data_IF_419703982151
#
_entry.id   IF_419703982151
#
_cell.length_a   1.000
_cell.length_b   1.000
_cell.length_c   1.000
_cell.angle_alpha   90.00
_cell.angle_beta   90.00
_cell.angle_gamma   90.00
#
_symmetry.space_group_name_H-M   'P 1'
#
loop_
_entity.id
_entity.type
_entity.pdbx_description
1 polymer ?
#
# COMPACT_ATOMS: atom_id res chain seq x y z
N UNK A 1 44.38 -8.74 -11.99
CA UNK A 1 43.84 -7.13 -10.74
C UNK A 1 42.83 -8.20 -9.65
N UNK A 2 43.36 -8.13 -9.18
CA UNK A 2 42.01 -8.45 -7.92
C UNK A 2 41.35 -7.43 -6.96
N UNK A 3 40.03 -6.93 -7.52
CA UNK A 3 39.88 -6.36 -6.08
C UNK A 3 39.70 -6.13 -4.48
N UNK A 4 40.32 -4.72 -4.12
CA UNK A 4 40.67 -5.17 -2.48
C UNK A 4 39.58 -5.15 -1.46
N UNK A 5 38.51 -4.87 -2.10
CA UNK A 5 36.91 -4.31 -1.65
C UNK A 5 35.66 -5.03 -2.21
N UNK A 6 34.66 -4.60 -1.99
CA UNK A 6 33.08 -4.82 -2.15
C UNK A 6 32.11 -4.46 -1.78
N UNK A 7 31.06 -4.03 -2.34
CA UNK A 7 30.01 -3.73 -1.76
C UNK A 7 28.72 -3.66 -2.22
N UNK A 8 27.78 -4.47 -1.60
CA UNK A 8 26.20 -4.87 -1.85
C UNK A 8 25.06 -4.09 -1.18
N UNK A 9 24.26 -3.82 -1.97
CA UNK A 9 23.26 -3.26 -0.97
C UNK A 9 21.86 -4.31 -1.26
N UNK A 10 21.27 -4.11 -0.40
CA UNK A 10 20.28 -5.34 0.06
C UNK A 10 19.15 -4.57 0.21
N UNK A 11 17.50 -4.10 -0.64
CA UNK A 11 16.50 -3.41 0.03
C UNK A 11 15.77 -4.53 0.69
N UNK A 12 15.09 -4.51 1.98
CA UNK A 12 14.47 -5.37 2.39
C UNK A 12 12.91 -4.93 2.38
N UNK A 13 12.30 -5.68 2.69
CA UNK A 13 10.60 -5.44 2.41
C UNK A 13 10.36 -6.29 4.35
N UNK A 14 10.30 -5.99 4.90
CA UNK A 14 10.34 -6.01 6.18
C UNK A 14 8.35 -6.43 6.92
N UNK A 15 8.41 -7.21 7.05
CA UNK A 15 7.02 -8.00 7.76
C UNK A 15 6.52 -7.23 8.47
N UNK A 16 5.27 -6.84 9.32
CA UNK A 16 4.52 -5.92 9.94
C UNK A 16 5.14 -6.41 11.57
N UNK A 17 5.47 -7.44 11.77
CA UNK A 17 5.38 -8.41 12.78
C UNK A 17 7.52 -8.35 13.17
N UNK A 18 7.86 -8.17 12.35
CA UNK A 18 9.60 -7.75 12.71
C UNK A 18 10.22 -6.51 12.74
N UNK A 19 10.87 -6.29 13.51
CA UNK A 19 11.86 -5.18 13.34
C UNK A 19 13.10 -5.06 12.60
N UNK A 20 13.58 -3.82 12.41
CA UNK A 20 14.92 -3.53 10.93
C UNK A 20 16.01 -4.64 12.07
N UNK A 21 15.87 -4.27 13.20
CA UNK A 21 17.13 -4.85 14.04
C UNK A 21 17.11 -6.25 14.10
N UNK A 22 15.97 -7.08 14.20
CA UNK A 22 15.74 -8.98 13.86
C UNK A 22 15.93 -9.20 12.54
N UNK A 23 15.56 -8.84 11.92
CA UNK A 23 16.40 -8.76 10.21
C UNK A 23 17.91 -8.64 10.16
N UNK A 24 18.05 -7.34 10.61
CA UNK A 24 19.72 -7.36 10.73
C UNK A 24 20.48 -8.37 11.30
N UNK A 25 19.64 -8.99 12.86
CA UNK A 25 20.16 -9.87 13.95
C UNK A 25 20.30 -11.36 12.74
N UNK A 26 19.50 -11.38 12.01
CA UNK A 26 19.00 -12.41 10.89
C UNK A 26 20.06 -12.44 10.18
N UNK A 27 20.63 -11.27 9.40
CA UNK A 27 21.50 -11.48 7.94
C UNK A 27 22.78 -11.10 8.55
N UNK A 28 23.32 -10.89 9.57
CA UNK A 28 24.65 -11.13 10.25
C UNK A 28 24.70 -12.73 10.79
N UNK A 29 23.74 -13.32 11.19
CA UNK A 29 23.83 -15.00 11.88
C UNK A 29 23.80 -15.57 10.30
N UNK A 30 23.20 -15.31 9.49
CA UNK A 30 23.08 -16.36 7.83
C UNK A 30 24.59 -15.97 7.09
N UNK A 31 25.15 -14.71 7.35
CA UNK A 31 26.57 -14.50 6.73
C UNK A 31 27.28 -15.45 7.49
N UNK A 32 27.65 -15.48 8.68
CA UNK A 32 28.49 -15.75 9.38
C UNK A 32 30.04 -15.36 9.23
N UNK A 33 30.67 -14.24 8.96
CA UNK A 33 31.36 -13.89 8.50
C UNK A 33 32.01 -12.55 8.96
N UNK A 34 32.65 -12.57 9.93
CA UNK A 34 32.91 -11.21 10.98
C UNK A 34 33.89 -9.90 9.85
N UNK A 35 34.39 -10.32 9.25
CA UNK A 35 34.88 -9.58 7.63
C UNK A 35 33.91 -8.94 7.43
N UNK A 36 32.43 -9.33 7.22
CA UNK A 36 31.16 -8.15 5.99
C UNK A 36 30.86 -7.15 7.66
N UNK A 37 30.60 -6.20 7.20
CA UNK A 37 30.38 -5.23 7.33
C UNK A 37 28.88 -4.56 7.80
N UNK A 38 28.16 -4.61 8.16
CA UNK A 38 26.77 -4.65 7.95
C UNK A 38 26.70 -2.99 8.11
N UNK A 39 25.99 -2.17 7.59
CA UNK A 39 25.49 -0.80 8.26
C UNK A 39 23.77 -0.74 7.23
N UNK A 40 23.28 0.28 7.95
CA UNK A 40 21.99 0.84 6.92
C UNK A 40 22.13 1.90 6.36
N UNK A 41 21.75 1.92 5.38
CA UNK A 41 21.91 3.17 4.39
C UNK A 41 20.77 3.99 5.04
N UNK A 42 20.76 5.84 5.36
CA UNK A 42 19.74 6.60 5.84
C UNK A 42 19.33 6.09 6.78
N UNK A 43 18.23 6.89 7.07
CA UNK A 43 17.08 6.83 8.47
C UNK A 43 16.32 5.32 8.01
N UNK A 44 16.46 3.89 8.71
CA UNK A 44 15.64 3.05 8.62
C UNK A 44 14.26 3.26 9.27
N UNK A 45 13.57 2.29 8.13
CA UNK A 45 12.06 2.49 7.97
C UNK A 45 11.21 1.33 8.50
N UNK A 46 10.70 1.12 9.82
CA UNK A 46 10.09 0.35 10.67
C UNK A 46 9.18 0.22 9.73
N UNK A 47 8.36 -1.37 9.47
CA UNK A 47 7.10 -1.51 8.80
C UNK A 47 6.18 -1.02 9.89
N UNK A 48 5.14 -0.14 8.47
CA UNK A 48 3.84 0.86 9.29
C UNK A 48 3.06 -0.57 9.73
N UNK A 49 2.13 -0.21 10.55
CA UNK A 49 1.25 -0.84 11.50
C UNK A 49 -0.26 -0.74 10.82
N UNK A 50 -0.99 -1.99 10.80
CA UNK A 50 -1.77 -2.06 10.29
C UNK A 50 -3.55 -1.32 10.28
N UNK A 51 -3.40 -0.98 9.05
CA UNK A 51 -4.98 0.04 9.59
C UNK A 51 -5.77 -0.51 10.14
N UNK A 52 -6.90 -0.36 10.82
CA UNK A 52 -7.84 -0.68 10.95
C UNK A 52 -8.97 -0.72 9.69
N UNK A 53 -9.69 -2.52 9.86
CA UNK A 53 -10.98 -2.36 8.31
C UNK A 53 -12.25 -2.68 9.02
N UNK A 54 -12.65 -3.34 10.71
CA UNK A 54 -13.28 -4.09 10.94
C UNK A 54 -15.06 -3.08 10.31
N UNK A 55 -15.99 -3.49 11.37
CA UNK A 55 -17.22 -3.08 10.69
C UNK A 55 -17.02 -1.43 11.36
N UNK A 56 -16.45 -1.35 12.25
CA UNK A 56 -16.35 0.30 13.25
C UNK A 56 -15.37 1.11 12.75
N UNK A 57 -14.50 0.41 11.32
CA UNK A 57 -13.08 1.25 10.96
C UNK A 57 -13.94 2.37 9.49
N UNK A 58 -14.25 3.63 10.69
CA UNK A 58 -14.78 4.70 9.70
C UNK A 58 -13.96 4.90 7.83
N UNK A 59 -12.63 4.87 7.46
CA UNK A 59 -12.40 5.28 6.82
C UNK A 59 -12.33 3.63 5.75
N UNK A 60 -11.95 2.40 6.46
CA UNK A 60 -12.13 1.71 5.48
C UNK A 60 -13.35 1.56 5.13
N UNK A 61 -14.99 1.48 5.72
CA UNK A 61 -15.95 1.60 5.60
C UNK A 61 -16.31 2.53 4.31
N UNK A 62 -15.70 3.81 4.25
CA UNK A 62 -16.37 4.88 2.99
C UNK A 62 -15.49 4.16 2.29
N UNK A 63 -14.38 3.86 2.22
CA UNK A 63 -13.35 2.90 0.92
C UNK A 63 -13.89 2.09 0.25
N UNK A 64 -14.72 1.32 1.16
CA UNK A 64 -15.44 0.03 0.26
C UNK A 64 -16.87 0.44 -0.22
N UNK A 65 -17.99 1.40 0.82
CA UNK A 65 -18.91 2.04 -0.06
C UNK A 65 -18.97 2.58 -1.59
N UNK A 66 -17.22 3.54 -1.63
CA UNK A 66 -16.82 4.05 -2.87
C UNK A 66 -16.47 3.07 -3.40
N UNK A 67 -16.17 2.13 -3.67
CA UNK A 67 -15.56 1.20 -4.47
C UNK A 67 -16.58 0.38 -4.88
N UNK A 68 -18.42 -0.44 -4.02
CA UNK A 68 -18.86 -0.34 -4.57
C UNK A 68 -19.96 0.25 -5.44
N UNK A 69 -19.62 1.54 -5.36
CA UNK A 69 -21.03 2.75 -5.88
C UNK A 69 -19.76 3.01 -7.84
N UNK A 70 -18.94 2.31 -7.80
CA UNK A 70 -18.31 2.23 -8.96
C UNK A 70 -18.00 0.32 -10.36
N UNK A 71 -17.97 0.06 -9.06
CA UNK A 71 -17.50 -1.43 -9.36
C UNK A 71 -18.90 -2.38 -9.33
N UNK A 72 -19.39 -2.47 -9.69
CA UNK A 72 -20.84 -3.61 -9.21
C UNK A 72 -20.28 -5.22 -9.06
N UNK A 73 -20.70 -5.88 -7.86
CA UNK A 73 -20.69 -7.08 -7.78
C UNK A 73 -19.58 -7.39 -7.18
N UNK A 74 -18.62 -6.02 -6.72
CA UNK A 74 -16.93 -6.69 -6.49
C UNK A 74 -17.10 -6.99 -4.46
N UNK A 75 -16.24 -7.67 -4.58
CA UNK A 75 -15.79 -8.20 -3.31
C UNK A 75 -14.71 -7.32 -2.53
N UNK A 76 -14.90 -6.41 -1.43
CA UNK A 76 -13.65 -5.62 -1.11
C UNK A 76 -13.24 -6.34 0.49
N UNK A 77 -11.64 -6.32 -0.09
CA UNK A 77 -10.72 -6.98 0.78
C UNK A 77 -9.64 -6.35 1.04
N UNK A 78 -9.28 -6.40 2.70
CA UNK A 78 -7.85 -5.93 2.77
C UNK A 78 -6.85 -6.33 2.01
N UNK A 79 -6.24 -5.08 2.00
CA UNK A 79 -5.00 -6.33 1.42
C UNK A 79 -3.31 -5.29 1.08
N UNK A 80 -2.15 -6.23 1.04
CA UNK A 80 -0.64 -5.35 1.53
C UNK A 80 -0.02 -4.88 0.31
N UNK A 81 0.23 -3.40 0.54
CA UNK A 81 0.63 -2.56 -0.42
C UNK A 81 2.11 -3.12 -0.13
N UNK A 82 3.20 -3.35 -1.16
CA UNK A 82 4.49 -4.12 -1.31
C UNK A 82 5.36 -2.73 -1.59
N UNK A 83 4.92 -1.06 -2.31
CA UNK A 83 5.48 -0.30 -2.71
C UNK A 83 5.57 0.44 -1.74
N UNK A 84 6.83 1.33 -1.52
CA UNK A 84 7.23 2.60 -0.45
C UNK A 84 5.93 3.73 -1.48
N UNK A 85 5.26 5.05 -0.42
CA UNK A 85 4.72 5.65 -0.95
C UNK A 85 4.66 6.78 -0.08
N UNK A 86 4.27 7.96 0.11
CA UNK A 86 4.56 8.91 1.03
C UNK A 86 3.40 8.71 2.76
N UNK A 87 3.23 7.84 2.67
CA UNK A 87 2.56 7.09 3.90
C UNK A 87 3.67 7.04 4.84
N UNK A 88 4.77 7.35 4.72
CA UNK A 88 5.88 7.28 5.82
C UNK A 88 5.75 8.60 6.51
N UNK A 89 5.15 9.65 5.91
CA UNK A 89 4.83 11.50 6.04
C UNK A 89 3.77 10.82 7.19
N UNK A 90 2.61 10.20 6.89
CA UNK A 90 1.50 10.51 7.52
C UNK A 90 1.27 9.84 8.71
N UNK A 91 2.20 8.73 9.43
CA UNK A 91 1.98 8.22 10.14
C UNK A 91 1.43 8.88 11.53
N UNK A 92 2.07 10.28 11.84
CA UNK A 92 1.94 10.86 12.99
C UNK A 92 0.32 11.67 12.93
N UNK A 93 -0.04 11.60 11.73
CA UNK A 93 -1.44 12.19 11.67
C UNK A 93 -2.33 11.57 11.83
N UNK A 94 -2.60 9.88 11.50
CA UNK A 94 -4.02 9.39 11.93
C UNK A 94 -3.58 7.41 11.65
N UNK A 95 -4.37 6.67 12.61
CA UNK A 95 -3.35 5.27 12.68
C UNK A 95 -4.52 4.42 11.58
N UNK A 96 -5.38 5.58 10.86
CA UNK A 96 -5.82 5.16 9.76
C UNK A 96 -5.90 5.52 8.51
N UNK A 97 -4.02 4.33 7.56
CA UNK A 97 -3.91 5.38 6.84
C UNK A 97 -4.10 4.41 5.56
N UNK A 98 -5.01 4.33 4.84
CA UNK A 98 -5.12 3.40 3.95
C UNK A 98 -4.59 3.62 2.56
N UNK A 99 -4.10 2.79 1.57
CA UNK A 99 -3.39 2.76 0.21
C UNK A 99 -4.21 2.08 -0.71
N UNK A 100 -4.84 2.53 -1.53
CA UNK A 100 -5.46 2.35 -2.63
C UNK A 100 -5.67 2.85 -4.02
N UNK A 101 -6.06 2.26 -5.20
CA UNK A 101 -5.94 3.22 -6.36
C UNK A 101 -6.82 2.36 -7.06
N UNK A 102 -8.00 2.96 -7.62
CA UNK A 102 -9.54 2.97 -8.30
C UNK A 102 -9.14 2.07 -9.41
N UNK A 103 -7.96 1.35 -9.87
CA UNK A 103 -7.82 0.87 -11.30
C UNK A 103 -8.38 -0.45 -11.30
N UNK A 104 -8.37 -1.01 -12.25
CA UNK A 104 -8.52 -2.27 -12.77
C UNK A 104 -7.95 -2.20 -13.16
N UNK A 105 -6.79 -3.91 -13.12
CA UNK A 105 -5.74 -3.80 -13.01
C UNK A 105 -5.70 -5.90 -13.47
N UNK A 106 -5.26 -6.15 -14.82
CA UNK A 106 -4.65 -7.67 -14.83
C UNK A 106 -3.36 -7.90 -14.29
N UNK A 107 -2.80 -9.15 -14.44
CA UNK A 107 -1.80 -8.92 -14.09
C UNK A 107 -0.46 -8.78 -14.94
N UNK A 108 -0.72 -8.74 -16.39
CA UNK A 108 0.20 -7.96 -17.60
C UNK A 108 0.21 -6.51 -17.14
N UNK A 109 -0.51 -5.64 -16.82
CA UNK A 109 -0.48 -4.67 -16.48
C UNK A 109 0.71 -3.99 -15.53
N UNK A 110 0.47 -4.81 -14.15
CA UNK A 110 1.69 -4.80 -13.53
C UNK A 110 2.86 -4.85 -13.51
N UNK A 111 3.68 -5.16 -14.90
CA UNK A 111 4.71 -5.21 -15.35
C UNK A 111 5.28 -3.50 -16.39
N UNK A 112 3.89 -2.62 -16.23
CA UNK A 112 3.79 -1.60 -16.68
C UNK A 112 3.89 -0.41 -15.61
N UNK A 113 3.48 -0.89 -14.41
CA UNK A 113 4.15 0.67 -13.70
C UNK A 113 5.65 0.77 -13.59
N UNK A 114 5.74 2.34 -14.00
CA UNK A 114 6.88 2.59 -14.26
C UNK A 114 8.09 1.66 -14.93
N UNK A 115 7.03 1.60 -15.87
CA UNK A 115 7.50 0.21 -17.34
C UNK A 115 7.40 1.60 -18.57
N UNK A 116 7.67 0.55 -19.54
CA UNK A 116 7.00 1.24 -21.30
C UNK A 116 5.78 1.18 -21.28
N UNK A 117 5.69 2.62 -21.68
CA UNK A 117 4.04 2.93 -21.93
C UNK A 117 3.02 2.18 -21.12
N UNK A 118 3.16 2.60 -19.84
CA UNK A 118 2.57 2.81 -18.64
C UNK A 118 1.12 3.45 -18.69
N UNK A 119 -0.29 2.53 -19.22
CA UNK A 119 -1.26 3.01 -19.36
C UNK A 119 -1.98 2.60 -19.27
N UNK A 120 -3.77 2.72 -19.08
CA UNK A 120 -4.98 2.54 -18.73
C UNK A 120 -5.84 2.61 -19.89
N UNK A 121 -6.77 1.91 -19.68
CA UNK A 121 -8.42 2.09 -20.88
C UNK A 121 -9.27 3.57 -20.55
N UNK A 122 -9.51 4.16 -21.15
CA UNK A 122 -10.48 5.51 -21.17
C UNK A 122 -11.46 5.27 -20.05
N UNK A 123 -12.23 3.47 -20.03
CA UNK A 123 -13.34 3.05 -19.31
C UNK A 123 -12.51 3.04 -17.57
N UNK A 124 -11.60 2.85 -17.44
CA UNK A 124 -10.99 2.49 -16.13
C UNK A 124 -10.44 4.05 -15.43
N UNK A 125 -9.49 4.72 -16.71
CA UNK A 125 -9.77 6.14 -16.25
C UNK A 125 -11.11 6.87 -15.32
N UNK A 126 -12.42 6.80 -16.82
CA UNK A 126 -13.72 7.44 -16.03
C UNK A 126 -14.03 6.63 -14.62
N UNK A 127 -14.04 5.77 -14.12
CA UNK A 127 -14.14 4.36 -13.16
C UNK A 127 -13.11 5.13 -12.44
N UNK A 128 -12.02 5.54 -12.34
CA UNK A 128 -11.11 6.07 -11.75
C UNK A 128 -11.50 7.15 -11.16
N UNK A 129 -12.04 8.28 -11.69
CA UNK A 129 -12.41 9.72 -11.49
C UNK A 129 -13.66 9.21 -10.96
N UNK A 130 -14.89 8.51 -11.54
CA UNK A 130 -15.94 8.23 -10.45
C UNK A 130 -15.47 7.99 -8.71
N UNK A 131 -14.52 6.91 -8.82
CA UNK A 131 -14.58 6.88 -7.55
C UNK A 131 -13.74 7.92 -6.39
N UNK A 132 -13.00 8.78 -6.95
CA UNK A 132 -12.69 9.94 -6.16
C UNK A 132 -13.69 10.59 -6.10
N UNK A 133 -14.91 10.51 -7.05
CA UNK A 133 -16.03 11.75 -6.39
C UNK A 133 -16.69 10.97 -5.41
N UNK A 134 -17.11 9.54 -5.67
CA UNK A 134 -18.03 8.98 -4.70
C UNK A 134 -16.94 9.03 -3.37
N UNK A 135 -15.69 8.62 -3.18
CA UNK A 135 -14.82 8.67 -2.24
C UNK A 135 -14.66 10.21 -1.21
N UNK A 136 -14.91 11.49 -1.89
CA UNK A 136 -14.86 12.97 -1.45
C UNK A 136 -16.06 13.31 -0.68
N UNK A 137 -17.40 12.35 -1.40
CA UNK A 137 -18.58 13.15 -0.80
C UNK A 137 -19.40 11.98 0.33
N UNK A 138 -18.48 10.67 0.25
CA UNK A 138 -19.10 9.79 1.21
C UNK A 138 -17.72 10.05 2.79
N UNK A 139 -17.04 10.84 2.25
CA UNK A 139 -16.28 11.48 3.82
C UNK A 139 -16.81 12.53 4.37
N UNK A 140 -17.86 12.90 3.78
CA UNK A 140 -18.39 13.97 4.49
C UNK A 140 -19.66 13.54 5.94
N UNK A 141 -19.93 12.00 5.50
CA UNK A 141 -20.39 11.33 6.86
C UNK A 141 -19.81 11.65 8.54
N UNK A 142 -20.74 11.72 8.98
CA UNK A 142 -20.21 12.08 10.32
C UNK A 142 -20.15 10.63 10.74
N UNK A 143 -20.86 9.36 10.85
CA UNK A 143 -20.84 8.39 11.21
C UNK A 143 -21.07 7.48 10.02
N UNK A 144 -20.26 5.75 10.09
CA UNK A 144 -20.84 5.13 8.83
C UNK A 144 -22.15 5.01 8.87
N UNK A 145 -22.38 5.07 7.27
CA UNK A 145 -23.90 4.72 6.80
C UNK A 145 -24.44 3.45 6.80
N UNK A 146 -25.10 3.64 6.94
CA UNK A 146 -26.37 2.14 6.98
C UNK A 146 -26.43 1.68 5.32
N UNK A 147 -26.29 -0.20 6.16
CA UNK A 147 -25.91 -0.71 4.52
C UNK A 147 -26.76 -0.05 3.22
N UNK A 148 -26.96 0.91 2.57
CA UNK A 148 -27.50 1.29 1.62
C UNK A 148 -27.39 0.17 0.51
N UNK A 149 -28.42 -0.20 0.19
CA UNK A 149 -28.58 -0.50 -1.66
C UNK A 149 -27.35 0.36 -2.35
N UNK A 150 -26.64 0.15 -3.33
CA UNK A 150 -25.36 1.15 -3.90
C UNK A 150 -25.89 1.44 -5.43
N UNK A 151 -26.65 2.41 -5.34
CA UNK A 151 -27.52 3.01 -6.71
C UNK A 151 -25.74 3.24 -7.70
N UNK A 152 -25.56 2.80 -8.73
CA UNK A 152 -24.73 3.43 -9.83
C UNK A 152 -25.47 4.72 -9.96
N UNK A 153 -24.60 5.94 -9.34
CA UNK A 153 -25.30 7.26 -9.70
C UNK A 153 -24.71 8.24 -11.34
N UNK A 154 -23.87 7.14 -11.88
CA UNK A 154 -23.23 7.81 -13.18
C UNK A 154 -23.32 6.93 -14.15
#
# INVERSE_FOLDING_TARGET
>A
VLPSSATAYVNHRIHVKQTVDEVLDFDRRLISDDRIELAIEGVPIHPHPISPYDDNAFGYQIIRRSIRQVFNDTVVVPGIMLANTDTRWYQSLTSAIYRFSPSVLFPEDTKRFHGHNERITVDNYIKTVNYYHHIIVNSDYKDIPDRQPVKDEL
#
